data_IF_570376267499
#
_entry.id   IF_570376267499
#
_cell.length_a   1.000
_cell.length_b   1.000
_cell.length_c   1.000
_cell.angle_alpha   90.00
_cell.angle_beta   90.00
_cell.angle_gamma   90.00
#
_symmetry.space_group_name_H-M   'P 1'
#
loop_
_entity.id
_entity.type
_entity.pdbx_description
1 polymer ?
#
# COMPACT_ATOMS: atom_id res chain seq x y z
N UNK A 1 -0.40 8.86 -17.93
CA UNK A 1 -0.98 8.99 -17.09
C UNK A 1 -0.95 10.72 -17.14
N UNK A 2 -2.16 11.68 -16.80
CA UNK A 2 -1.59 13.22 -16.99
C UNK A 2 -2.04 13.43 -15.49
N UNK A 3 -1.58 13.96 -14.74
CA UNK A 3 -1.30 14.78 -13.47
C UNK A 3 -1.67 16.19 -13.87
N UNK A 4 -2.84 16.49 -13.01
CA UNK A 4 -3.55 17.82 -13.29
C UNK A 4 -3.00 18.60 -11.70
N UNK A 5 -1.74 18.13 -11.21
CA UNK A 5 -1.37 18.92 -9.64
C UNK A 5 -0.42 19.36 -9.83
N UNK A 6 -0.22 20.29 -8.89
CA UNK A 6 1.39 20.81 -8.98
C UNK A 6 2.32 20.38 -7.66
N UNK A 7 3.65 20.06 -7.66
CA UNK A 7 4.17 19.63 -6.70
C UNK A 7 3.61 19.77 -5.36
N UNK A 8 3.42 20.35 -4.52
CA UNK A 8 2.50 20.85 -3.59
C UNK A 8 1.00 20.55 -3.62
N UNK A 9 0.59 19.90 -4.53
CA UNK A 9 -0.46 19.34 -4.40
C UNK A 9 -1.81 19.94 -4.90
N UNK A 10 -1.61 21.06 -4.72
CA UNK A 10 -2.69 22.00 -6.01
C UNK A 10 -3.02 21.55 -7.19
N UNK A 11 -4.68 21.46 -7.25
CA UNK A 11 -4.41 22.12 -8.61
C UNK A 11 -4.34 22.80 -9.26
N UNK A 12 -3.67 22.61 -10.96
CA UNK A 12 -3.03 23.48 -11.36
C UNK A 12 -4.11 24.28 -11.95
N UNK A 13 -3.87 25.78 -12.47
CA UNK A 13 -4.64 26.18 -13.18
C UNK A 13 -4.26 26.35 -14.72
N UNK A 14 -5.59 25.94 -15.42
CA UNK A 14 -5.47 25.62 -16.70
C UNK A 14 -4.78 26.63 -18.10
N UNK A 15 -4.97 27.90 -17.61
CA UNK A 15 -4.23 29.17 -18.16
C UNK A 15 -2.84 29.44 -17.94
N UNK A 16 -2.33 28.83 -17.07
CA UNK A 16 -0.89 28.60 -16.69
C UNK A 16 -0.50 27.48 -17.84
N UNK A 17 -1.19 26.24 -18.34
CA UNK A 17 -0.75 25.22 -18.55
C UNK A 17 -1.58 24.80 -20.22
N UNK A 18 -1.27 25.82 -21.19
CA UNK A 18 -2.22 26.11 -22.73
C UNK A 18 -1.90 24.65 -23.42
N UNK A 19 -1.40 24.12 -23.02
CA UNK A 19 -1.30 22.16 -24.17
C UNK A 19 -2.58 21.47 -23.46
N UNK A 20 -1.75 21.33 -21.57
CA UNK A 20 -2.74 21.04 -20.63
C UNK A 20 -3.94 21.07 -21.11
N UNK A 21 -4.39 22.50 -20.78
CA UNK A 21 -5.91 23.10 -20.87
C UNK A 21 -6.61 22.39 -21.98
N UNK A 22 -5.75 22.43 -23.19
CA UNK A 22 -6.36 22.32 -25.05
C UNK A 22 -6.52 20.78 -24.98
N UNK A 23 -5.81 19.62 -24.32
CA UNK A 23 -6.01 18.36 -24.10
C UNK A 23 -7.32 18.09 -23.60
N UNK A 24 -7.44 18.93 -22.11
CA UNK A 24 -8.05 18.53 -21.15
C UNK A 24 -9.79 19.35 -21.71
N UNK A 25 -9.69 20.30 -22.30
CA UNK A 25 -11.14 20.81 -23.10
C UNK A 25 -11.60 19.89 -23.51
N UNK A 26 -10.78 19.61 -25.09
CA UNK A 26 -11.46 18.44 -25.73
C UNK A 26 -12.13 17.18 -25.56
N UNK A 27 -11.90 16.88 -23.92
CA UNK A 27 -12.13 16.04 -23.86
C UNK A 27 -13.39 16.51 -22.36
N UNK A 28 -13.64 17.69 -22.40
CA UNK A 28 -14.72 18.50 -21.19
C UNK A 28 -15.91 17.57 -21.43
N UNK A 29 -16.49 17.43 -22.15
CA UNK A 29 -18.10 17.14 -21.92
C UNK A 29 -17.80 15.53 -21.31
N UNK A 30 -16.71 15.02 -21.68
CA UNK A 30 -16.62 13.33 -20.56
C UNK A 30 -16.41 13.24 -19.43
N UNK A 31 -15.26 14.61 -18.95
CA UNK A 31 -14.77 14.85 -18.08
C UNK A 31 -15.89 15.28 -16.57
N UNK A 32 -17.15 16.20 -17.63
CA UNK A 32 -17.93 16.92 -16.36
C UNK A 32 -19.01 15.94 -16.19
N UNK A 33 -19.13 14.71 -17.49
CA UNK A 33 -20.15 13.54 -16.77
C UNK A 33 -19.09 12.77 -15.10
N UNK A 34 -18.46 13.03 -14.84
CA UNK A 34 -18.00 12.31 -14.03
C UNK A 34 -18.49 12.82 -12.47
N UNK A 35 -19.02 11.52 -11.74
CA UNK A 35 -19.24 12.56 -10.16
C UNK A 35 -18.27 13.29 -9.19
N UNK A 36 -17.06 13.05 -9.69
CA UNK A 36 -16.01 14.19 -9.12
C UNK A 36 -16.33 15.74 -9.86
N UNK A 37 -16.75 15.36 -11.05
CA UNK A 37 -16.69 17.21 -11.40
C UNK A 37 -18.02 17.54 -10.97
N UNK A 38 -18.88 16.94 -11.09
CA UNK A 38 -20.35 17.40 -11.17
C UNK A 38 -20.59 17.44 -9.35
N UNK A 39 -19.73 17.64 -8.51
CA UNK A 39 -19.61 17.78 -7.23
C UNK A 39 -18.24 19.37 -7.37
N UNK A 40 -17.43 19.56 -8.24
CA UNK A 40 -16.89 20.75 -8.32
C UNK A 40 -16.97 21.14 -9.95
N UNK A 41 -18.09 21.75 -10.64
CA UNK A 41 -17.95 22.17 -11.73
C UNK A 41 -16.64 23.15 -12.09
N UNK A 42 -16.80 24.28 -11.09
CA UNK A 42 -15.37 25.12 -11.49
C UNK A 42 -13.81 24.25 -11.36
N UNK A 43 -14.24 23.06 -10.99
CA UNK A 43 -12.58 21.81 -10.81
C UNK A 43 -12.81 20.88 -12.02
N UNK A 44 -13.78 20.85 -12.50
CA UNK A 44 -14.00 19.61 -13.77
C UNK A 44 -12.77 18.30 -13.89
N UNK A 45 -11.80 19.14 -13.87
CA UNK A 45 -10.57 18.46 -14.69
C UNK A 45 -9.54 17.98 -13.34
N UNK A 46 -10.22 17.67 -12.26
CA UNK A 46 -9.75 16.86 -10.92
C UNK A 46 -9.93 15.46 -10.86
N UNK A 47 -8.90 14.97 -10.20
CA UNK A 47 -9.32 13.35 -10.56
C UNK A 47 -10.14 13.06 -9.17
N UNK A 48 -10.47 11.59 -9.06
CA UNK A 48 -10.85 11.02 -8.26
C UNK A 48 -10.36 11.40 -6.73
N UNK A 49 -9.22 10.64 -7.27
CA UNK A 49 -8.34 10.35 -5.87
C UNK A 49 -6.99 11.61 -6.13
N UNK A 50 -6.74 12.29 -5.15
CA UNK A 50 -5.69 13.13 -4.67
C UNK A 50 -4.47 12.57 -5.19
N UNK A 51 -3.78 13.51 -6.55
CA UNK A 51 -2.28 12.34 -6.50
C UNK A 51 -1.65 13.34 -5.90
N UNK A 52 -0.82 12.63 -4.77
CA UNK A 52 0.29 13.03 -4.27
C UNK A 52 1.95 12.97 -4.30
N UNK A 53 2.59 13.99 -5.32
CA UNK A 53 3.83 13.60 -5.96
C UNK A 53 4.75 13.15 -5.35
N UNK A 54 4.95 13.19 -4.15
CA UNK A 54 6.15 12.77 -3.42
C UNK A 54 6.02 11.21 -3.03
N UNK A 55 4.56 10.76 -3.47
CA UNK A 55 4.23 9.42 -3.21
C UNK A 55 5.01 8.59 -4.27
N UNK A 56 5.36 9.72 -5.93
CA UNK A 56 6.30 8.66 -6.98
C UNK A 56 7.71 8.51 -6.18
N UNK A 57 8.42 9.00 -6.19
CA UNK A 57 9.62 8.55 -5.48
C UNK A 57 10.23 8.24 -4.17
N UNK A 58 9.09 7.83 -4.00
CA UNK A 58 9.03 7.05 -2.08
C UNK A 58 8.95 5.83 -2.46
N UNK A 59 9.82 4.81 -1.35
CA UNK A 59 9.33 3.86 -1.64
C UNK A 59 8.55 3.03 -0.67
N UNK A 60 7.55 1.98 -1.64
CA UNK A 60 6.35 1.72 -0.82
C UNK A 60 5.71 0.49 -0.90
N UNK A 61 4.88 -0.51 -0.16
CA UNK A 61 4.78 -1.48 -0.26
C UNK A 61 3.43 -1.27 -1.08
N UNK A 62 2.72 -1.60 -2.24
CA UNK A 62 1.71 -2.20 -3.36
C UNK A 62 0.66 -3.52 -2.74
N UNK A 63 -0.18 -3.11 -2.27
CA UNK A 63 -1.57 -4.13 -2.01
C UNK A 63 -2.04 -3.79 -2.71
N UNK A 64 -2.66 -5.20 -3.82
CA UNK A 64 -4.27 -5.12 -4.22
C UNK A 64 -5.67 -5.08 -3.25
N UNK A 65 -6.43 -4.25 -3.54
CA UNK A 65 -7.74 -4.38 -2.37
C UNK A 65 -8.46 -5.98 -2.48
N UNK A 66 -8.11 -6.65 -3.71
CA UNK A 66 -8.65 -7.69 -3.79
C UNK A 66 -7.59 -8.97 -4.20
N UNK A 67 -6.61 -9.98 -3.47
CA UNK A 67 -6.02 -10.54 -4.27
C UNK A 67 -6.51 -11.96 -3.55
N UNK A 68 -6.29 -12.87 -4.80
CA UNK A 68 -6.09 -14.36 -4.37
C UNK A 68 -4.91 -15.06 -3.97
N UNK A 69 -4.03 -14.53 -4.96
CA UNK A 69 -3.28 -14.97 -5.04
C UNK A 69 -1.39 -14.19 -3.78
N UNK A 70 -2.24 -13.23 -3.06
CA UNK A 70 -1.15 -12.29 -2.43
C UNK A 70 -0.08 -11.85 -2.47
N UNK A 71 -0.10 -11.70 -3.91
CA UNK A 71 1.05 -10.66 -4.41
C UNK A 71 1.03 -9.32 -4.36
N UNK A 72 1.90 -8.98 -3.05
CA UNK A 72 2.44 -8.00 -2.54
C UNK A 72 4.17 -7.38 -3.11
N UNK A 73 3.86 -6.13 -3.51
CA UNK A 73 4.96 -5.98 -4.27
C UNK A 73 6.25 -5.09 -3.64
N UNK A 74 7.17 -4.69 -2.96
CA UNK A 74 7.65 -3.67 -2.85
C UNK A 74 8.01 -2.60 -4.38
N UNK A 75 7.63 -1.50 -4.19
CA UNK A 75 8.21 -0.33 -5.12
C UNK A 75 9.06 0.38 -4.54
N UNK A 76 10.21 0.60 -5.25
CA UNK A 76 11.68 1.28 -4.81
C UNK A 76 11.72 3.00 -5.09
N UNK A 77 10.13 3.15 -5.69
CA UNK A 77 9.78 4.74 -6.05
C UNK A 77 10.02 4.98 -7.78
N UNK A 78 9.74 3.93 -8.28
CA UNK A 78 9.56 4.26 -9.76
C UNK A 78 8.39 4.21 -10.03
N UNK A 79 7.26 3.63 -8.98
CA UNK A 79 5.72 3.56 -9.91
C UNK A 79 5.12 4.55 -8.69
N UNK A 80 3.69 5.31 -9.21
CA UNK A 80 2.95 5.87 -8.90
C UNK A 80 1.41 4.79 -8.88
N UNK A 81 1.16 4.54 -7.52
CA UNK A 81 0.11 3.46 -7.52
C UNK A 81 -1.32 4.26 -7.78
N UNK A 82 -2.43 3.64 -8.36
CA UNK A 82 -3.58 3.76 -8.97
C UNK A 82 -4.72 3.03 -8.25
N UNK A 83 -5.97 3.51 -8.54
CA UNK A 83 -7.12 3.52 -7.77
C UNK A 83 -7.32 1.92 -7.27
N UNK A 84 -7.15 0.65 -7.27
CA UNK A 84 -7.25 -0.48 -7.30
C UNK A 84 -6.29 -1.11 -5.83
N UNK A 85 -4.93 0.06 -5.81
CA UNK A 85 -4.08 -0.59 -5.06
C UNK A 85 -4.33 0.36 -3.82
N UNK A 86 -4.22 -0.15 -2.69
CA UNK A 86 -3.46 0.20 -1.29
C UNK A 86 -2.17 0.56 -1.36
N UNK A 87 -1.52 1.31 -0.57
CA UNK A 87 0.32 1.74 -0.41
C UNK A 87 0.55 1.27 1.09
N UNK A 88 1.37 1.13 1.44
CA UNK A 88 2.60 2.01 2.96
C UNK A 88 3.93 2.09 2.74
N UNK A 89 3.91 3.14 3.52
CA UNK A 89 5.18 3.57 2.80
C UNK A 89 5.20 3.84 4.83
N UNK A 90 7.09 4.34 4.64
CA UNK A 90 7.61 4.83 5.72
C UNK A 90 8.51 3.89 6.19
N UNK A 91 9.73 3.91 6.59
CA UNK A 91 10.79 2.68 7.06
C UNK A 91 11.73 2.98 6.24
N UNK A 92 12.87 1.94 5.99
CA UNK A 92 13.62 1.67 4.82
C UNK A 92 13.35 0.66 3.84
N UNK A 93 14.01 0.57 2.56
CA UNK A 93 13.42 0.01 1.65
C UNK A 93 13.50 -1.81 2.16
N UNK A 94 14.70 -2.17 2.89
CA UNK A 94 14.71 -3.07 3.96
C UNK A 94 13.23 -4.21 4.63
N UNK A 95 13.04 -2.57 5.50
CA UNK A 95 11.51 -2.81 6.21
C UNK A 95 10.58 -3.39 5.70
N UNK A 96 10.58 -2.24 4.25
CA UNK A 96 9.11 -2.46 3.38
C UNK A 96 9.21 -3.83 2.67
N UNK A 97 10.13 -4.06 2.32
CA UNK A 97 10.81 -5.85 2.09
C UNK A 97 10.33 -7.02 2.65
N UNK A 98 10.61 -6.94 4.32
CA UNK A 98 10.08 -7.21 5.40
C UNK A 98 8.80 -7.14 5.81
N UNK A 99 8.15 -5.86 5.67
CA UNK A 99 6.66 -6.08 5.66
C UNK A 99 6.31 -6.66 4.83
N UNK A 100 6.74 -6.64 3.16
CA UNK A 100 5.99 -7.15 2.29
C UNK A 100 5.91 -8.88 2.15
N UNK A 101 7.20 -9.15 2.63
CA UNK A 101 7.24 -10.98 3.16
C UNK A 101 6.24 -11.30 4.37
N UNK A 102 6.57 -10.59 5.13
CA UNK A 102 5.24 -11.18 6.39
C UNK A 102 3.75 -10.57 5.22
N UNK A 103 3.83 -9.67 5.13
CA UNK A 103 1.91 -9.15 4.66
C UNK A 103 1.94 -10.83 3.18
N UNK A 104 3.05 -11.75 2.57
CA UNK A 104 2.31 -12.81 1.72
C UNK A 104 2.13 -14.37 2.48
N UNK A 105 2.43 -13.72 3.69
CA UNK A 105 2.71 -14.94 4.44
C UNK A 105 1.18 -15.72 4.69
N UNK A 106 1.29 -17.21 5.38
CA UNK A 106 -0.16 -17.85 5.79
C UNK A 106 -0.91 -17.18 7.27
N UNK A 107 0.34 -16.81 7.81
CA UNK A 107 0.35 -16.24 9.18
C UNK A 107 -0.75 -15.33 8.90
N UNK A 108 -0.75 -13.82 8.03
CA UNK A 108 -1.64 -13.23 7.77
C UNK A 108 -2.72 -13.49 7.06
N UNK A 109 -2.83 -14.30 6.45
CA UNK A 109 -3.56 -14.56 5.40
C UNK A 109 -4.67 -15.09 5.89
N UNK A 110 -4.65 -16.05 7.17
CA UNK A 110 -5.27 -16.94 7.98
C UNK A 110 -5.92 -15.61 9.24
N UNK A 111 -5.52 -14.47 9.29
CA UNK A 111 -5.74 -13.79 10.41
C UNK A 111 -6.64 -12.39 9.18
N UNK A 112 -6.59 -12.17 8.39
CA UNK A 112 -7.36 -11.82 7.09
C UNK A 112 -9.01 -12.30 6.69
N UNK A 113 -8.76 -13.53 6.58
CA UNK A 113 -9.70 -14.23 6.56
C UNK A 113 -10.82 -14.66 7.42
N UNK A 114 -10.01 -14.79 8.84
CA UNK A 114 -10.96 -14.41 9.65
C UNK A 114 -11.72 -13.08 10.37
N UNK A 115 -11.44 -11.81 9.53
CA UNK A 115 -12.17 -10.53 10.26
C UNK A 115 -12.18 -10.12 9.11
N UNK A 116 -12.68 -10.64 7.70
CA UNK A 116 -13.06 -9.93 6.57
C UNK A 116 -13.91 -10.48 6.33
N UNK A 117 -14.62 -9.99 5.31
CA UNK A 117 -15.71 -10.34 4.26
C UNK A 117 -15.01 -10.88 2.91
N UNK A 118 -15.00 -12.17 3.06
CA UNK A 118 -14.41 -12.89 1.72
C UNK A 118 -15.77 -12.00 0.12
N UNK A 119 -15.18 -12.36 -0.77
CA UNK A 119 -15.70 -11.58 -2.37
C UNK A 119 -16.18 -13.02 -2.63
N UNK A 120 -16.75 -13.07 -3.60
CA UNK A 120 -16.98 -14.07 -4.46
C UNK A 120 -16.17 -14.78 -5.01
N UNK A 121 -15.91 -16.13 -4.85
CA UNK A 121 -14.52 -17.11 -4.80
C UNK A 121 -13.23 -16.99 -3.67
N UNK A 122 -13.83 -16.63 -2.21
CA UNK A 122 -13.38 -16.97 -1.44
C UNK A 122 -12.23 -15.77 -1.20
N UNK A 123 -11.86 -14.75 -1.96
CA UNK A 123 -10.73 -13.94 -1.38
C UNK A 123 -11.24 -12.83 -0.48
N UNK A 124 -10.26 -12.61 0.47
CA UNK A 124 -9.97 -11.43 1.43
C UNK A 124 -9.85 -10.24 0.77
N UNK A 125 -10.52 -9.19 1.36
CA UNK A 125 -9.94 -7.99 1.24
C UNK A 125 -8.87 -7.39 2.47
N UNK A 126 -8.32 -6.79 1.17
CA UNK A 126 -6.78 -5.56 2.33
C UNK A 126 -7.52 -3.97 1.97
N UNK A 127 -8.46 -4.16 3.02
CA UNK A 127 -8.62 -2.74 3.09
C UNK A 127 -8.00 -2.15 4.76
N UNK A 128 -8.01 -1.28 4.61
CA UNK A 128 -7.15 -0.27 5.61
C UNK A 128 -7.97 -0.98 7.08
N UNK A 129 -8.72 -0.68 7.39
CA UNK A 129 -9.76 -1.25 8.54
C UNK A 129 -9.30 -2.79 9.08
N UNK A 130 -9.41 -3.64 7.70
CA UNK A 130 -8.83 -4.84 8.52
C UNK A 130 -6.72 -4.93 8.40
N UNK A 131 -6.79 -4.36 7.56
CA UNK A 131 -5.13 -4.42 7.77
C UNK A 131 -4.84 -3.70 9.12
N UNK A 132 -5.28 -2.71 9.66
CA UNK A 132 -4.96 -2.07 11.01
C UNK A 132 -5.29 -2.99 12.11
N UNK A 133 -5.98 -4.25 12.16
CA UNK A 133 -6.35 -5.19 12.66
C UNK A 133 -5.40 -6.75 13.13
N UNK A 134 -4.54 -6.57 12.12
CA UNK A 134 -3.83 -7.39 11.88
C UNK A 134 -2.31 -7.54 13.15
N UNK A 135 -2.32 -8.54 13.94
CA UNK A 135 -1.23 -8.75 14.59
C UNK A 135 0.01 -9.50 14.10
N UNK A 136 1.03 -8.24 14.07
CA UNK A 136 2.12 -8.82 13.30
C UNK A 136 3.60 -8.51 13.93
N UNK A 137 4.68 -9.40 13.78
CA UNK A 137 5.50 -9.13 14.41
C UNK A 137 6.32 -7.71 14.33
N UNK A 138 7.34 -7.12 15.01
CA UNK A 138 8.07 -5.99 14.64
C UNK A 138 9.22 -5.93 14.10
N UNK A 139 9.04 -5.32 12.64
CA UNK A 139 9.74 -5.84 12.01
C UNK A 139 11.16 -5.23 12.13
N UNK A 140 11.56 -4.53 13.24
CA UNK A 140 12.99 -4.07 13.73
C UNK A 140 13.69 -5.15 15.14
N UNK A 141 12.55 -6.18 15.46
CA UNK A 141 12.52 -6.73 16.41
C UNK A 141 13.16 -8.28 15.94
N UNK A 142 12.94 -8.38 14.44
CA UNK A 142 13.17 -10.13 13.57
C UNK A 142 14.47 -9.76 14.07
N UNK A 143 15.01 -11.03 15.02
CA UNK A 143 16.44 -11.35 15.01
C UNK A 143 16.83 -11.99 13.04
N UNK A 144 18.09 -11.23 12.95
CA UNK A 144 19.13 -10.71 11.89
C UNK A 144 19.25 -12.14 10.76
N UNK A 145 19.27 -13.37 11.48
CA UNK A 145 19.38 -14.50 10.42
C UNK A 145 18.24 -14.84 9.87
N UNK A 146 17.01 -14.84 10.81
CA UNK A 146 15.95 -14.52 10.41
C UNK A 146 15.10 -14.17 9.20
N UNK A 147 14.97 -12.53 9.54
CA UNK A 147 14.84 -11.62 8.25
C UNK A 147 15.80 -11.95 7.25
N UNK A 148 16.75 -12.18 6.97
CA UNK A 148 17.73 -12.39 5.88
C UNK A 148 16.95 -13.93 5.43
N UNK A 149 16.72 -14.89 6.11
CA UNK A 149 15.57 -16.57 5.90
C UNK A 149 14.62 -16.17 4.98
N UNK A 150 13.93 -14.90 5.58
CA UNK A 150 12.42 -14.33 5.25
C UNK A 150 12.88 -13.35 3.52
N UNK A 151 13.63 -12.56 3.68
CA UNK A 151 13.79 -11.90 2.59
C UNK A 151 13.89 -12.70 1.54
N UNK A 152 14.96 -13.96 1.39
CA UNK A 152 15.84 -14.51 0.48
C UNK A 152 14.05 -15.77 0.02
N UNK A 153 13.68 -16.23 0.95
CA UNK A 153 12.37 -17.02 0.45
C UNK A 153 11.14 -15.88 -0.39
N UNK A 154 11.11 -14.42 0.03
CA UNK A 154 10.17 -13.03 -0.76
C UNK A 154 11.06 -13.36 -2.08
N UNK A 155 12.20 -12.84 -2.01
CA UNK A 155 12.81 -12.34 -3.45
C UNK A 155 12.87 -13.79 -4.13
N UNK A 156 12.92 -14.69 -4.01
CA UNK A 156 12.72 -16.45 -4.69
C UNK A 156 11.25 -16.67 -4.44
N UNK A 157 10.25 -15.82 -4.37
CA UNK A 157 9.15 -16.26 -4.41
C UNK A 157 8.78 -17.98 -3.56
N UNK A 158 9.67 -17.75 -3.29
CA UNK A 158 9.47 -19.40 -2.07
C UNK A 158 8.14 -19.67 -0.95
N UNK A 159 7.23 -19.72 -1.38
CA UNK A 159 6.20 -19.24 -0.32
C UNK A 159 6.22 -20.65 1.20
N UNK A 160 6.71 -22.09 0.48
CA UNK A 160 6.96 -22.65 1.35
C UNK A 160 7.97 -21.91 2.51
N UNK A 161 9.03 -21.63 2.12
CA UNK A 161 10.45 -21.84 3.15
C UNK A 161 9.96 -19.97 3.62
N UNK A 162 8.75 -19.06 2.99
CA UNK A 162 8.77 -18.03 3.44
C UNK A 162 7.97 -18.24 4.74
N UNK A 163 6.81 -19.24 4.51
CA UNK A 163 5.61 -19.86 5.61
C UNK A 163 6.73 -20.17 6.39
N UNK A 164 7.65 -21.07 6.80
CA UNK A 164 8.08 -21.86 7.56
C UNK A 164 8.86 -20.88 8.26
N UNK A 165 9.52 -19.70 7.60
CA UNK A 165 10.76 -18.52 8.67
C UNK A 165 9.08 -17.77 9.22
N UNK A 166 8.06 -17.58 8.77
CA UNK A 166 7.60 -16.83 9.35
C UNK A 166 6.64 -16.91 10.53
N UNK A 167 7.03 -18.91 10.53
CA UNK A 167 6.16 -19.88 11.80
C UNK A 167 8.03 -19.71 12.72
N UNK A 168 8.89 -19.81 12.61
CA UNK A 168 10.12 -19.88 13.21
C UNK A 168 9.75 -18.12 14.06
N UNK A 169 9.80 -17.03 13.41
CA UNK A 169 9.93 -15.83 13.84
C UNK A 169 8.75 -15.63 15.11
N UNK A 170 7.20 -16.29 14.32
CA UNK A 170 5.99 -16.05 15.33
C UNK A 170 6.55 -16.29 16.60
N UNK A 171 6.79 -18.26 17.01
CA UNK A 171 7.31 -19.27 17.91
C UNK A 171 8.76 -18.45 18.75
N UNK A 172 9.65 -17.74 18.28
CA UNK A 172 10.58 -17.22 18.70
C UNK A 172 10.27 -16.31 19.91
N UNK A 173 10.81 -16.89 21.21
CA UNK A 173 10.60 -16.37 22.42
C UNK A 173 10.75 -14.75 22.54
N UNK A 174 9.66 -13.84 22.76
CA UNK A 174 10.07 -12.21 23.02
C UNK A 174 11.26 -12.11 23.57
N UNK A 175 12.06 -11.41 23.24
CA UNK A 175 13.45 -11.07 23.88
C UNK A 175 12.74 -10.18 25.11
N UNK A 176 13.01 -9.94 26.12
CA UNK A 176 12.17 -9.45 27.31
C UNK A 176 12.88 -7.77 26.92
N UNK A 177 12.21 -6.93 26.60
CA UNK A 177 12.20 -5.68 26.49
C UNK A 177 11.94 -5.47 27.66
N UNK A 178 12.43 -4.54 28.37
CA UNK A 178 12.04 -3.48 29.95
C UNK A 178 11.22 -3.08 29.28
N UNK A 179 9.88 -2.92 29.82
CA UNK A 179 8.83 -2.18 30.25
C UNK A 179 8.78 -0.95 29.52
N UNK A 180 8.60 -0.62 28.50
CA UNK A 180 7.98 0.28 27.90
C UNK A 180 6.70 -0.67 27.11
N UNK A 181 5.17 0.33 27.92
CA UNK A 181 4.21 -0.70 26.88
C UNK A 181 4.19 -0.77 25.49
N UNK A 182 3.99 -1.79 24.69
CA UNK A 182 4.02 -2.14 23.65
C UNK A 182 3.11 -1.25 23.00
N UNK A 183 4.26 0.06 22.28
CA UNK A 183 3.83 0.75 21.22
C UNK A 183 3.71 -0.27 20.16
N UNK A 184 2.45 -0.49 20.08
CA UNK A 184 1.88 -0.55 18.73
C UNK A 184 2.41 0.16 17.57
N UNK A 185 3.93 0.07 16.91
CA UNK A 185 3.93 1.31 15.92
C UNK A 185 2.70 0.74 14.87
N UNK A 186 1.82 1.98 15.17
CA UNK A 186 0.27 2.03 14.48
C UNK A 186 1.08 2.33 13.33
N UNK A 187 1.50 1.40 12.15
CA UNK A 187 1.70 1.43 10.50
C UNK A 187 0.61 2.86 10.20
N UNK A 188 1.44 3.87 10.04
CA UNK A 188 0.26 4.75 9.76
C UNK A 188 0.24 4.27 8.13
N UNK A 189 -1.00 3.94 8.01
CA UNK A 189 -1.29 3.84 6.51
C UNK A 189 -2.18 5.11 6.06
N UNK A 190 -1.21 5.65 5.04
CA UNK A 190 -1.84 6.85 4.48
C UNK A 190 -2.84 5.85 3.00
N UNK A 191 -3.99 6.40 3.22
CA UNK A 191 -4.72 5.79 2.42
C UNK A 191 -4.96 6.62 1.11
N UNK A 192 -4.91 6.98 0.05
CA UNK A 192 -5.64 7.55 -1.44
C UNK A 192 -7.46 7.03 -1.56
N UNK A 193 -7.93 7.66 -0.65
CA UNK A 193 -9.43 7.38 -1.37
C UNK A 193 -9.72 8.46 -2.61
#
# INVERSE_FOLDING_TARGET
MLNPYKPNGELINLEDYPQAAAYLISHREALQKRHVAKKNPGKWYKTIDRIVPALKDSPKVLLPDISGNQLIFVDDGRFYPQHNLYYITGGSLRQLQLLSAMLMSDYVKSQLLSITNCMNGGYPRWQSQYLRKLVMPDVNAIEESLAERLLGAYQAFDMARLNDTMADIVSAPRAKSHRRQPQVQQLTFDFAM
#
